data_IF_225708233659
#
_entry.id   IF_225708233659
#
_cell.length_a   1.000
_cell.length_b   1.000
_cell.length_c   1.000
_cell.angle_alpha   90.00
_cell.angle_beta   90.00
_cell.angle_gamma   90.00
#
_symmetry.space_group_name_H-M   'P 1'
#
loop_
_entity.id
_entity.type
_entity.pdbx_description
1 polymer ?
#
# COMPACT_ATOMS: atom_id res chain seq x y z
N UNK A 1 -35.40 -30.83 -35.24
CA UNK A 1 -35.92 -29.99 -35.28
C UNK A 1 -34.85 -29.46 -34.01
N UNK A 2 -33.70 -28.82 -33.55
CA UNK A 2 -32.64 -28.59 -33.26
C UNK A 2 -33.04 -27.83 -32.32
N UNK A 3 -33.20 -27.76 -30.87
CA UNK A 3 -33.63 -26.80 -29.99
C UNK A 3 -32.01 -26.83 -28.61
N UNK A 4 -31.12 -26.77 -29.26
CA UNK A 4 -29.73 -26.23 -28.49
C UNK A 4 -30.78 -24.86 -27.90
N UNK A 5 -30.71 -24.04 -26.82
CA UNK A 5 -30.76 -23.17 -26.20
C UNK A 5 -30.55 -23.02 -24.74
N UNK A 6 -30.11 -22.64 -23.93
CA UNK A 6 -30.40 -21.67 -22.58
C UNK A 6 -30.02 -22.47 -21.45
N UNK A 7 -29.36 -23.09 -21.14
CA UNK A 7 -28.72 -23.75 -19.68
C UNK A 7 -27.40 -23.65 -19.62
N UNK A 8 -26.43 -23.07 -20.22
CA UNK A 8 -24.79 -23.09 -19.98
C UNK A 8 -24.60 -21.99 -19.44
N UNK A 9 -25.20 -20.98 -18.91
CA UNK A 9 -24.27 -19.65 -18.40
C UNK A 9 -25.22 -19.68 -17.06
N UNK A 10 -25.37 -20.38 -15.85
CA UNK A 10 -25.79 -19.56 -15.00
C UNK A 10 -25.56 -20.83 -13.57
N UNK A 11 -23.72 -21.30 -14.08
CA UNK A 11 -23.54 -22.12 -13.19
C UNK A 11 -22.13 -21.03 -12.69
N UNK A 12 -22.27 -19.69 -12.09
CA UNK A 12 -21.36 -18.88 -11.43
C UNK A 12 -21.16 -19.77 -9.78
N UNK A 13 -19.46 -20.02 -10.34
CA UNK A 13 -18.91 -20.93 -9.10
C UNK A 13 -19.24 -19.90 -7.52
N UNK A 14 -19.57 -20.88 -6.90
CA UNK A 14 -20.12 -20.08 -5.41
C UNK A 14 -18.68 -19.95 -4.84
N UNK A 15 -17.24 -20.61 -5.73
CA UNK A 15 -16.49 -20.64 -4.77
C UNK A 15 -15.63 -19.78 -5.60
N UNK A 16 -15.68 -19.38 -6.60
CA UNK A 16 -14.61 -18.00 -7.10
C UNK A 16 -14.20 -17.03 -5.94
N UNK A 17 -13.43 -16.85 -5.99
CA UNK A 17 -13.08 -15.56 -5.17
C UNK A 17 -13.30 -14.06 -5.73
N UNK A 18 -13.63 -13.32 -5.36
CA UNK A 18 -13.84 -11.49 -5.89
C UNK A 18 -12.75 -11.26 -6.42
N UNK A 19 -13.00 -10.27 -7.74
CA UNK A 19 -11.64 -10.32 -8.62
C UNK A 19 -10.35 -9.46 -7.91
N UNK A 20 -10.99 -8.14 -6.88
CA UNK A 20 -9.92 -7.81 -5.84
C UNK A 20 -9.20 -8.84 -5.20
N UNK A 21 -9.69 -9.93 -4.81
CA UNK A 21 -8.98 -10.47 -3.77
C UNK A 21 -8.38 -11.25 -4.47
N UNK A 22 -8.33 -11.63 -6.06
CA UNK A 22 -7.66 -12.81 -6.60
C UNK A 22 -6.26 -11.79 -7.36
N UNK A 23 -6.31 -10.36 -8.06
CA UNK A 23 -5.47 -9.43 -7.73
C UNK A 23 -4.71 -9.01 -7.18
N UNK A 24 -5.01 -9.34 -5.71
CA UNK A 24 -4.31 -8.74 -4.95
C UNK A 24 -3.53 -10.33 -4.23
N UNK A 25 -3.94 -11.36 -4.53
CA UNK A 25 -3.43 -12.92 -4.42
C UNK A 25 -2.18 -12.93 -5.54
N UNK A 26 -2.63 -12.77 -6.72
CA UNK A 26 -1.61 -12.65 -7.85
C UNK A 26 -0.46 -11.50 -7.62
N UNK A 27 -1.11 -10.29 -7.37
CA UNK A 27 0.48 -9.50 -6.87
C UNK A 27 1.30 -9.81 -5.83
N UNK A 28 1.09 -10.61 -4.91
CA UNK A 28 1.43 -11.12 -3.77
C UNK A 28 2.56 -12.19 -4.50
N UNK A 29 2.21 -12.98 -4.89
CA UNK A 29 2.63 -14.31 -5.66
C UNK A 29 3.90 -13.83 -6.41
N UNK A 30 3.63 -12.49 -7.65
CA UNK A 30 4.80 -11.77 -8.08
C UNK A 30 5.90 -11.19 -7.48
N UNK A 31 5.53 -10.59 -6.73
CA UNK A 31 6.86 -9.98 -5.48
C UNK A 31 7.18 -11.33 -4.94
N UNK A 32 6.61 -12.35 -4.31
CA UNK A 32 7.39 -13.23 -3.50
C UNK A 32 7.99 -14.09 -4.76
N UNK A 33 7.95 -13.70 -6.20
CA UNK A 33 8.61 -14.69 -7.11
C UNK A 33 9.37 -13.58 -7.35
N UNK A 34 9.54 -12.30 -7.59
CA UNK A 34 10.30 -11.57 -8.41
C UNK A 34 10.97 -10.77 -7.64
N UNK A 35 10.83 -10.31 -6.27
CA UNK A 35 11.43 -9.37 -5.35
C UNK A 35 12.54 -10.00 -4.46
N UNK A 36 14.02 -9.89 -4.62
CA UNK A 36 14.82 -10.25 -4.02
C UNK A 36 14.37 -10.07 -2.47
N UNK A 37 15.91 -11.28 -1.80
CA UNK A 37 15.08 -11.55 -0.56
C UNK A 37 16.58 -10.69 0.50
N UNK A 38 17.00 -10.66 -0.03
CA UNK A 38 18.78 -9.93 0.44
C UNK A 38 18.67 -8.12 0.05
N UNK A 39 18.60 -7.58 1.59
CA UNK A 39 18.53 -6.23 1.66
C UNK A 39 19.50 -5.75 0.74
N UNK A 40 20.67 -6.06 0.96
CA UNK A 40 22.07 -5.95 0.07
C UNK A 40 21.79 -5.41 -1.20
N UNK A 41 21.13 -5.97 -2.01
CA UNK A 41 20.87 -6.31 -3.20
C UNK A 41 19.68 -4.35 -3.61
N UNK A 42 18.82 -4.24 -2.86
CA UNK A 42 18.35 -3.14 -2.93
C UNK A 42 19.04 -2.12 -2.53
N UNK A 43 20.82 -1.86 -1.73
CA UNK A 43 21.69 -1.24 -1.38
C UNK A 43 22.35 -0.76 -2.32
N UNK A 44 22.76 -1.63 -3.42
CA UNK A 44 24.33 -1.12 -4.10
C UNK A 44 23.31 -0.74 -5.48
N UNK A 45 24.08 0.58 -5.34
CA UNK A 45 23.60 1.33 -6.91
C UNK A 45 23.93 0.82 -7.99
N UNK A 46 24.51 -0.50 -8.09
CA UNK A 46 25.47 -1.06 -9.79
C UNK A 46 23.63 -2.01 -9.79
N UNK A 47 23.37 -2.39 -8.90
CA UNK A 47 21.84 -3.32 -9.16
C UNK A 47 20.93 -2.43 -9.96
N UNK A 48 20.00 -2.85 -10.89
CA UNK A 48 18.91 -2.63 -11.66
C UNK A 48 18.04 -3.27 -10.97
N UNK A 49 17.13 -3.73 -10.40
CA UNK A 49 16.05 -4.37 -10.23
C UNK A 49 14.65 -3.90 -10.84
N UNK A 50 14.04 -5.23 -11.45
CA UNK A 50 12.52 -4.76 -12.24
C UNK A 50 11.54 -5.52 -10.84
N UNK A 51 11.30 -4.69 -10.01
CA UNK A 51 10.30 -5.05 -8.87
C UNK A 51 8.70 -4.74 -9.56
N UNK A 52 8.00 -6.11 -8.82
CA UNK A 52 6.50 -5.95 -9.41
C UNK A 52 6.00 -4.33 -8.54
N UNK A 53 5.01 -3.20 -9.02
CA UNK A 53 4.79 -2.23 -8.19
C UNK A 53 3.64 -2.94 -7.02
N UNK A 54 4.02 -2.72 -6.21
CA UNK A 54 3.59 -3.33 -4.59
C UNK A 54 1.98 -1.91 -4.47
N UNK A 55 1.43 -2.20 -5.39
CA UNK A 55 -0.32 -1.84 -5.12
C UNK A 55 -1.10 -2.42 -6.12
N UNK A 56 -2.28 -2.50 -5.81
CA UNK A 56 -3.36 -2.66 -6.19
C UNK A 56 -4.71 -2.12 -6.71
N UNK A 57 -4.46 -1.00 -6.10
CA UNK A 57 -5.65 0.19 -6.40
C UNK A 57 -5.99 0.92 -7.46
N UNK A 58 -7.42 1.76 -7.38
CA UNK A 58 -7.56 1.72 -8.50
C UNK A 58 -6.92 2.74 -9.55
N UNK A 59 -6.09 3.62 -8.59
CA UNK A 59 -4.98 4.77 -9.53
C UNK A 59 -3.51 4.67 -8.92
N UNK A 60 -2.61 4.87 -9.91
CA UNK A 60 -0.74 4.55 -9.29
C UNK A 60 -0.12 6.13 -10.23
N UNK A 61 0.58 6.32 -9.28
CA UNK A 61 1.73 7.41 -9.23
C UNK A 61 2.18 7.71 -10.94
N UNK A 62 1.51 7.42 -12.36
CA UNK A 62 2.40 7.41 -13.25
C UNK A 62 3.36 8.29 -13.84
N UNK A 63 3.06 9.24 -13.16
CA UNK A 63 3.73 10.50 -13.47
C UNK A 63 5.34 9.84 -12.61
N UNK A 64 5.27 9.58 -11.44
CA UNK A 64 6.29 9.05 -10.52
C UNK A 64 7.31 7.88 -10.97
N UNK A 65 6.36 7.03 -11.68
CA UNK A 65 6.52 5.57 -12.02
C UNK A 65 6.79 4.83 -13.49
N UNK A 66 7.47 5.03 -14.20
CA UNK A 66 7.41 4.21 -15.82
C UNK A 66 6.73 2.82 -15.13
N UNK A 67 5.53 2.57 -15.06
CA UNK A 67 4.92 1.30 -14.44
C UNK A 67 4.70 0.26 -15.88
N UNK A 68 5.50 -0.79 -16.43
CA UNK A 68 5.39 -1.61 -17.42
C UNK A 68 5.45 -2.87 -16.81
N UNK A 69 4.02 -3.50 -17.50
CA UNK A 69 3.63 -4.88 -16.98
C UNK A 69 3.64 -5.03 -15.61
N UNK A 70 3.13 -3.70 -15.07
CA UNK A 70 2.99 -4.12 -13.54
C UNK A 70 3.82 -4.18 -12.57
N UNK A 71 5.34 -3.69 -13.28
CA UNK A 71 6.69 -3.54 -12.79
C UNK A 71 6.83 -2.57 -12.83
N UNK A 72 8.42 -2.00 -11.68
CA UNK A 72 8.82 -0.59 -12.39
C UNK A 72 10.45 -0.69 -11.83
N UNK A 73 11.04 -0.21 -12.56
CA UNK A 73 12.63 -0.69 -12.46
C UNK A 73 13.04 0.63 -10.91
N UNK A 74 14.11 -0.28 -10.70
CA UNK A 74 14.66 0.15 -9.08
C UNK A 74 16.11 0.20 -9.28
N UNK A 75 16.65 1.14 -9.22
CA UNK A 75 18.05 1.17 -9.10
C UNK A 75 18.81 1.20 -7.09
N UNK A 76 19.34 0.43 -6.85
CA UNK A 76 19.57 0.55 -5.82
C UNK A 76 20.58 1.62 -5.21
N UNK A 77 20.22 1.83 -3.61
CA UNK A 77 20.42 2.86 -3.33
C UNK A 77 21.24 2.67 -2.16
N UNK A 78 22.70 3.58 -1.53
CA UNK A 78 22.89 3.17 -0.46
C UNK A 78 22.04 3.80 0.79
N UNK A 79 21.06 4.45 0.69
CA UNK A 79 20.31 5.18 1.62
C UNK A 79 19.60 4.02 2.01
N UNK A 80 18.90 2.95 1.34
CA UNK A 80 17.80 2.03 1.76
C UNK A 80 18.39 1.80 2.48
N UNK A 81 19.54 0.73 3.06
CA UNK A 81 19.92 -0.06 4.17
C UNK A 81 20.01 1.15 5.65
N UNK A 82 19.86 2.36 5.56
CA UNK A 82 19.80 3.00 6.33
C UNK A 82 18.13 3.39 6.90
N UNK A 83 17.19 3.27 5.53
CA UNK A 83 15.66 3.23 5.81
C UNK A 83 15.28 2.18 6.41
N UNK A 84 15.89 0.73 5.73
CA UNK A 84 15.74 -0.14 6.53
C UNK A 84 16.15 -0.42 7.72
N UNK A 85 16.99 0.03 8.57
CA UNK A 85 17.65 -0.19 9.91
C UNK A 85 16.51 1.35 10.53
N UNK A 86 16.13 1.88 10.73
CA UNK A 86 15.44 2.81 10.88
C UNK A 86 13.87 2.13 11.03
N UNK A 87 13.35 1.60 10.11
CA UNK A 87 11.89 0.69 9.87
C UNK A 87 11.90 -0.45 11.19
N UNK A 88 13.42 -0.83 11.12
CA UNK A 88 13.61 -2.27 12.16
C UNK A 88 13.55 -1.90 13.68
N UNK A 89 14.55 -0.93 13.76
CA UNK A 89 14.24 -0.20 15.39
C UNK A 89 12.85 0.78 15.86
N UNK A 90 11.98 0.60 14.94
CA UNK A 90 10.40 1.31 15.14
C UNK A 90 10.10 -0.07 15.96
N UNK A 91 9.52 0.49 17.39
CA UNK A 91 9.07 -0.95 18.37
C UNK A 91 7.80 -0.15 18.90
N UNK A 92 6.94 -1.19 18.75
CA UNK A 92 4.97 -0.57 18.91
C UNK A 92 5.02 -1.68 20.74
N UNK A 93 4.25 -0.66 21.44
CA UNK A 93 3.88 -0.97 22.66
C UNK A 93 3.23 0.26 23.30
N UNK A 94 3.42 1.41 23.35
CA UNK A 94 2.83 2.63 23.87
C UNK A 94 3.27 3.63 22.57
N UNK A 95 1.76 4.35 22.34
CA UNK A 95 1.25 4.71 21.14
C UNK A 95 1.59 4.79 19.80
N UNK A 96 1.90 6.54 19.55
CA UNK A 96 2.11 6.15 18.09
C UNK A 96 3.80 6.26 17.51
N UNK A 97 3.63 5.37 16.88
CA UNK A 97 5.21 4.63 16.56
C UNK A 97 5.68 5.62 15.14
N UNK A 98 5.93 6.76 14.77
CA UNK A 98 5.84 7.43 13.48
C UNK A 98 7.34 7.08 12.92
N UNK A 99 7.81 7.31 11.57
CA UNK A 99 9.57 7.61 10.98
C UNK A 99 8.96 8.70 9.94
N UNK A 100 9.73 9.68 9.90
CA UNK A 100 9.27 10.88 8.24
C UNK A 100 10.76 10.90 7.61
N UNK A 101 10.40 10.42 6.48
CA UNK A 101 11.46 10.06 5.64
C UNK A 101 11.61 11.53 4.82
N UNK A 102 12.40 12.53 5.23
CA UNK A 102 12.41 13.42 4.37
C UNK A 102 13.30 13.50 3.56
N UNK A 103 13.72 14.62 2.15
CA UNK A 103 14.72 14.82 1.00
C UNK A 103 14.22 15.33 0.52
N UNK A 104 15.04 16.21 -0.58
CA UNK A 104 14.52 16.76 -1.85
C UNK A 104 13.84 15.89 -3.00
N UNK A 105 12.55 17.07 -3.68
CA UNK A 105 12.19 16.33 -4.91
C UNK A 105 13.06 15.99 -5.93
N UNK A 106 12.88 14.53 -6.50
CA UNK A 106 13.83 13.76 -7.28
C UNK A 106 14.62 12.78 -6.74
N UNK A 107 15.18 12.75 -5.61
CA UNK A 107 15.90 12.06 -4.82
C UNK A 107 15.53 10.62 -5.01
N UNK A 108 14.70 10.53 -5.14
CA UNK A 108 14.25 8.37 -5.59
C UNK A 108 13.22 7.97 -4.22
N UNK A 109 12.84 8.72 -2.98
CA UNK A 109 12.10 8.58 -1.87
C UNK A 109 11.57 8.02 -2.37
N UNK A 110 10.34 7.94 -3.46
CA UNK A 110 8.80 6.77 -3.54
C UNK A 110 9.68 6.00 -4.28
N UNK A 111 10.75 5.87 -4.88
CA UNK A 111 11.04 3.88 -5.50
C UNK A 111 11.83 3.33 -4.63
N UNK A 112 12.39 4.35 -3.21
CA UNK A 112 13.02 3.53 -1.92
C UNK A 112 11.37 3.01 -1.43
N UNK A 113 10.80 3.67 -0.83
CA UNK A 113 9.91 3.14 0.00
C UNK A 113 8.86 2.15 -1.21
N UNK A 114 8.92 2.33 -2.72
CA UNK A 114 8.31 1.29 -3.41
C UNK A 114 8.83 -0.40 -3.01
N UNK A 115 10.57 -0.05 -3.34
CA UNK A 115 11.24 -1.01 -3.14
C UNK A 115 10.86 -1.68 -2.25
N UNK A 116 11.23 -1.14 -0.42
CA UNK A 116 10.81 -1.24 0.64
C UNK A 116 10.13 -1.94 0.89
N UNK A 117 8.66 -1.40 0.67
CA UNK A 117 7.32 -2.50 0.88
C UNK A 117 7.59 -4.09 0.31
N UNK A 118 7.89 -3.99 -1.49
CA UNK A 118 8.67 -5.35 -2.00
C UNK A 118 9.48 -6.50 -0.87
N UNK A 119 10.45 -5.38 -0.19
CA UNK A 119 11.13 -6.40 0.53
C UNK A 119 10.45 -7.06 1.96
N UNK A 120 9.70 -6.11 2.72
CA UNK A 120 9.03 -6.03 3.69
C UNK A 120 7.78 -7.04 3.84
N UNK A 121 6.96 -7.04 2.21
CA UNK A 121 6.58 -8.32 1.98
C UNK A 121 6.81 -9.35 1.67
N UNK A 122 8.00 -9.27 1.26
CA UNK A 122 8.99 -10.80 0.91
C UNK A 122 9.29 -11.08 2.06
N UNK A 123 9.80 -10.18 3.28
CA UNK A 123 9.96 -10.84 4.36
C UNK A 123 8.26 -11.18 5.47
N UNK A 124 7.54 -11.01 5.16
CA UNK A 124 6.12 -11.58 5.67
C UNK A 124 5.51 -10.45 6.44
N UNK A 125 6.50 -9.27 6.39
CA UNK A 125 5.39 -7.89 7.20
C UNK A 125 4.44 -7.66 7.04
N UNK A 126 3.51 -7.47 7.63
CA UNK A 126 1.58 -6.81 7.09
C UNK A 126 2.36 -5.26 7.30
N UNK A 127 2.73 -4.81 5.38
CA UNK A 127 3.04 -3.77 4.82
C UNK A 127 1.21 -3.26 4.15
N UNK A 128 0.80 -1.61 4.54
CA UNK A 128 -0.28 -1.23 3.87
C UNK A 128 0.52 0.11 3.16
N UNK A 129 0.84 -0.45 2.19
CA UNK A 129 1.32 0.94 0.98
C UNK A 129 0.54 1.76 0.72
N UNK A 130 0.42 2.97 0.60
CA UNK A 130 -0.56 3.98 0.10
C UNK A 130 0.88 4.93 -0.73
N UNK A 131 0.85 4.63 -2.26
CA UNK A 131 1.78 5.22 -2.57
C UNK A 131 1.11 7.08 -3.17
N UNK A 132 0.24 7.11 -3.24
CA UNK A 132 -0.10 8.57 -3.72
C UNK A 132 -1.35 9.01 -3.21
N UNK A 133 -1.37 9.82 -2.61
CA UNK A 133 -2.37 10.50 -1.11
C UNK A 133 -3.08 11.17 -2.02
N UNK A 134 -2.42 12.06 -3.20
CA UNK A 134 -3.56 12.65 -4.00
C UNK A 134 -5.02 11.67 -4.88
N UNK A 135 -4.04 10.58 -5.04
CA UNK A 135 -5.13 9.50 -5.46
C UNK A 135 -5.94 9.24 -4.26
N UNK A 136 -5.50 9.15 -3.02
CA UNK A 136 -6.18 8.92 -1.56
C UNK A 136 -7.11 9.42 -1.42
N UNK A 137 -7.31 10.61 -1.49
CA UNK A 137 -8.20 11.49 -1.79
C UNK A 137 -9.66 11.98 -2.60
N UNK A 138 -9.30 10.97 -3.24
CA UNK A 138 -10.44 10.69 -3.90
C UNK A 138 -11.26 9.67 -4.16
N UNK A 139 -10.89 8.64 -2.98
CA UNK A 139 -11.15 7.60 -2.41
C UNK A 139 -10.83 6.47 -1.69
N UNK A 140 -10.76 7.38 -0.39
CA UNK A 140 -9.95 6.99 0.54
C UNK A 140 -10.67 5.18 1.57
N UNK A 141 -11.67 5.20 0.92
CA UNK A 141 -11.85 3.71 1.85
C UNK A 141 -11.42 2.95 0.87
N UNK A 142 -11.84 2.74 -0.44
CA UNK A 142 -11.56 1.86 -2.15
C UNK A 142 -9.56 1.60 -2.05
N UNK A 143 -9.15 2.83 -2.05
CA UNK A 143 -7.59 3.00 -1.92
C UNK A 143 -6.82 2.20 -0.33
N UNK A 144 -7.44 2.10 0.89
CA UNK A 144 -6.98 1.64 1.81
C UNK A 144 -7.63 0.30 1.48
N UNK A 145 -8.79 -0.38 1.36
CA UNK A 145 -8.95 -1.83 1.44
C UNK A 145 -8.18 -1.97 0.24
N UNK A 146 -7.53 -1.42 -1.08
CA UNK A 146 -6.89 -2.06 -1.64
C UNK A 146 -5.42 -2.37 -1.12
N UNK A 147 -4.71 -1.46 -0.43
CA UNK A 147 -3.64 -2.22 0.55
C UNK A 147 -3.61 -3.03 0.95
N UNK A 148 -4.86 -3.35 2.23
CA UNK A 148 -4.93 -4.19 3.34
C UNK A 148 -5.48 -5.66 2.46
N UNK A 149 -6.04 -5.23 1.19
CA UNK A 149 -6.17 -6.72 0.57
C UNK A 149 -4.89 -7.64 0.17
N UNK A 150 -3.73 -6.86 -0.48
CA UNK A 150 -2.48 -6.82 -0.65
C UNK A 150 -1.85 -7.44 0.53
N UNK A 151 -1.96 -6.60 1.98
CA UNK A 151 -1.32 -7.02 2.64
C UNK A 151 -1.45 -8.36 3.80
N UNK A 152 -2.81 -8.66 3.47
CA UNK A 152 -3.17 -10.06 3.81
C UNK A 152 -3.62 -10.72 2.88
N UNK A 153 -2.63 -11.06 1.41
CA UNK A 153 -2.93 -11.29 0.28
C UNK A 153 -2.63 -13.41 0.61
N UNK A 154 -1.80 -13.81 1.72
CA UNK A 154 -1.68 -14.98 2.11
C UNK A 154 -2.64 -15.68 3.23
N UNK A 155 -3.79 -14.65 3.37
CA UNK A 155 -4.91 -14.97 4.30
C UNK A 155 -6.32 -14.77 3.71
N UNK A 156 -7.16 -15.62 3.14
CA UNK A 156 -8.34 -15.34 2.39
C UNK A 156 -9.25 -15.03 3.49
N UNK A 157 -8.78 -15.67 4.80
CA UNK A 157 -10.05 -14.86 5.83
C UNK A 157 -9.66 -13.63 6.27
N UNK A 158 -8.61 -13.27 6.40
CA UNK A 158 -8.46 -11.57 6.34
C UNK A 158 -9.02 -11.05 5.07
N UNK A 159 -8.69 -11.26 3.98
CA UNK A 159 -9.22 -10.83 2.72
C UNK A 159 -11.02 -10.51 2.92
N UNK A 160 -11.27 -11.93 3.03
CA UNK A 160 -13.02 -11.64 3.24
C UNK A 160 -13.62 -10.81 4.10
N UNK A 161 -13.07 -10.53 5.58
CA UNK A 161 -13.00 -9.39 6.24
C UNK A 161 -13.03 -7.86 5.81
N UNK A 162 -11.71 -7.58 4.54
CA UNK A 162 -11.29 -6.65 4.38
C UNK A 162 -12.53 -6.63 3.47
N UNK A 163 -12.87 -7.11 2.61
CA UNK A 163 -13.89 -7.09 1.07
C UNK A 163 -15.20 -6.65 1.62
N UNK A 164 -15.33 -6.67 2.62
CA UNK A 164 -16.47 -6.47 3.23
C UNK A 164 -16.82 -5.53 4.51
N UNK A 165 -15.66 -4.53 4.23
CA UNK A 165 -15.46 -3.36 5.14
C UNK A 165 -15.88 -2.13 3.68
N UNK A 166 -16.72 -1.66 3.84
CA UNK A 166 -17.43 -0.70 3.16
C UNK A 166 -17.62 1.04 3.43
N UNK A 167 -16.76 0.96 4.65
CA UNK A 167 -16.45 2.65 4.67
C UNK A 167 -15.51 2.65 5.72
N UNK A 168 -14.85 3.41 5.82
CA UNK A 168 -13.64 4.11 6.27
C UNK A 168 -13.23 3.66 8.26
N UNK A 169 -14.58 3.67 8.81
CA UNK A 169 -14.91 3.53 10.21
C UNK A 169 -14.71 1.92 10.34
N UNK A 170 -15.41 1.17 9.15
CA UNK A 170 -15.17 -0.30 9.23
C UNK A 170 -13.48 -0.75 9.48
N UNK A 171 -12.70 -0.19 8.05
CA UNK A 171 -11.68 -0.38 8.16
C UNK A 171 -11.06 0.11 9.13
N UNK A 172 -10.72 1.18 10.00
CA UNK A 172 -10.25 1.77 11.30
C UNK A 172 -10.90 0.93 12.24
N UNK A 173 -11.98 0.09 12.30
CA UNK A 173 -12.15 -0.87 13.36
C UNK A 173 -11.73 -2.12 12.93
N UNK A 174 -11.52 -2.89 12.00
CA UNK A 174 -10.66 -3.54 11.62
C UNK A 174 -9.45 -3.75 12.23
N UNK A 175 -8.50 -2.65 11.46
CA UNK A 175 -7.26 -1.88 12.34
C UNK A 175 -7.08 -1.81 13.78
N UNK A 176 -7.76 -1.66 14.49
CA UNK A 176 -8.07 -1.47 16.22
C UNK A 176 -7.69 -3.23 16.67
N UNK A 177 -9.39 -3.84 15.69
CA UNK A 177 -9.15 -5.20 15.97
C UNK A 177 -7.95 -5.78 15.95
N UNK A 178 -6.89 -5.46 14.68
CA UNK A 178 -5.62 -6.20 14.35
C UNK A 178 -4.65 -5.91 15.73
N UNK A 179 -4.99 -4.64 16.27
CA UNK A 179 -3.65 -4.30 16.51
C UNK A 179 -4.18 -4.53 18.52
N UNK A 180 -5.33 -5.05 18.94
CA UNK A 180 -5.64 -6.02 20.09
C UNK A 180 -5.41 -7.17 19.87
N UNK A 181 -5.02 -7.98 18.50
CA UNK A 181 -4.06 -9.23 18.44
C UNK A 181 -2.99 -9.64 18.43
N UNK A 182 -1.98 -8.26 18.83
CA UNK A 182 -1.26 -8.16 18.62
C UNK A 182 -0.39 -8.09 17.28
N UNK A 183 -1.23 -7.69 16.14
CA UNK A 183 -1.10 -7.75 14.53
C UNK A 183 -0.94 -6.35 14.49
N UNK A 184 0.66 -5.83 14.09
CA UNK A 184 0.88 -4.68 14.12
C UNK A 184 1.35 -4.89 12.45
N UNK A 185 0.22 -3.40 11.88
CA UNK A 185 0.94 -3.18 10.79
C UNK A 185 1.76 -1.98 10.15
N UNK A 186 2.43 -2.03 8.81
CA UNK A 186 3.43 -1.31 8.00
C UNK A 186 2.83 -0.14 7.65
N UNK A 187 2.46 1.04 7.90
CA UNK A 187 1.60 1.82 7.34
C UNK A 187 2.48 2.75 6.44
N UNK A 188 3.06 2.59 5.08
CA UNK A 188 3.87 3.03 4.01
C UNK A 188 3.05 4.43 3.50
N UNK A 189 3.00 5.65 3.75
CA UNK A 189 2.52 6.60 3.58
C UNK A 189 3.41 7.39 2.65
N UNK A 190 3.17 7.76 1.22
CA UNK A 190 4.20 8.63 0.12
C UNK A 190 3.26 9.69 -0.34
N UNK A 191 4.19 10.98 -0.78
CA UNK A 191 3.07 12.36 -0.52
C UNK A 191 2.47 12.75 0.38
N UNK A 192 2.61 12.87 1.63
CA UNK A 192 1.65 12.99 2.53
C UNK A 192 1.57 14.65 2.35
N UNK A 193 2.62 15.60 1.85
CA UNK A 193 2.44 16.91 1.42
C UNK A 193 0.87 17.20 0.72
N UNK A 194 0.59 16.11 -0.26
CA UNK A 194 -0.60 16.15 -1.00
C UNK A 194 -1.67 16.56 -0.09
N UNK A 195 -1.40 15.86 1.50
CA UNK A 195 -2.81 16.72 2.48
C UNK A 195 -2.74 17.62 2.95
N UNK A 196 -1.61 18.58 2.71
CA UNK A 196 -1.61 19.91 3.12
C UNK A 196 -2.13 21.02 2.73
N UNK A 197 -3.19 21.95 3.21
CA UNK A 197 -3.87 22.60 2.51
C UNK A 197 -3.28 23.71 1.56
N UNK A 198 -3.80 23.70 0.68
CA UNK A 198 -3.83 24.77 -0.93
C UNK A 198 -4.17 25.93 -0.68
N UNK A 199 -3.27 26.71 -1.07
CA UNK A 199 -3.81 28.55 -0.74
C UNK A 199 -4.66 28.39 -2.03
N UNK A 200 -4.81 27.75 -2.92
CA UNK A 200 -5.72 27.83 -4.33
C UNK A 200 -6.71 26.69 -3.86
N UNK A 201 -7.81 26.62 -3.14
CA UNK A 201 -8.74 25.57 -3.09
C UNK A 201 -9.13 24.57 -3.96
N UNK A 202 -9.28 23.74 -4.55
CA UNK A 202 -9.57 22.76 -5.55
C UNK A 202 -10.33 22.48 -5.20
N UNK A 203 -12.17 22.36 -6.03
CA UNK A 203 -13.32 21.45 -5.48
C UNK A 203 -13.08 19.78 -6.25
N UNK A 204 -12.27 19.64 -7.02
CA UNK A 204 -11.86 18.21 -6.77
C UNK A 204 -11.31 17.38 -5.90
N UNK A 205 -10.36 18.17 -4.74
CA UNK A 205 -9.22 18.01 -3.61
C UNK A 205 -9.44 18.89 -2.88
N UNK A 206 -10.71 19.33 -2.28
CA UNK A 206 -11.00 20.59 -1.41
C UNK A 206 -9.92 20.27 0.18
N UNK A 207 -9.66 21.44 0.19
CA UNK A 207 -8.89 21.55 1.45
C UNK A 207 -9.53 20.82 3.38
N UNK A 208 -10.66 21.00 3.14
CA UNK A 208 -11.85 20.22 3.88
C UNK A 208 -11.57 18.73 3.85
N UNK A 209 -11.47 18.15 2.13
CA UNK A 209 -11.56 16.68 1.89
C UNK A 209 -10.17 15.97 2.68
N UNK A 210 -8.81 16.63 2.20
CA UNK A 210 -7.81 16.71 2.77
C UNK A 210 -7.77 16.51 3.95
N UNK A 211 -8.33 17.30 4.76
CA UNK A 211 -8.14 17.22 6.11
C UNK A 211 -9.05 15.96 6.81
N UNK A 212 -9.71 15.66 6.45
CA UNK A 212 -10.49 14.51 6.93
C UNK A 212 -10.12 13.09 6.42
N UNK A 213 -9.18 13.05 5.64
CA UNK A 213 -8.14 11.97 5.19
C UNK A 213 -7.14 12.01 5.63
N UNK A 214 -6.64 13.11 6.44
CA UNK A 214 -5.43 13.38 7.21
C UNK A 214 -5.65 12.75 8.59
N UNK A 215 -7.27 12.95 9.11
CA UNK A 215 -7.94 12.35 10.44
C UNK A 215 -8.01 11.06 10.48
N UNK A 216 -8.63 10.84 9.40
CA UNK A 216 -9.27 9.54 9.30
C UNK A 216 -7.61 8.12 9.37
N UNK A 217 -6.81 9.15 8.21
CA UNK A 217 -5.50 7.94 8.14
C UNK A 217 -5.06 7.97 9.57
N UNK A 218 -4.67 8.95 10.47
CA UNK A 218 -4.44 9.09 11.55
C UNK A 218 -5.04 8.21 12.79
N UNK A 219 -5.92 8.18 12.40
CA UNK A 219 -7.05 7.75 13.26
C UNK A 219 -7.51 5.59 13.47
N UNK A 220 -6.60 5.27 11.42
CA UNK A 220 -6.61 3.95 11.36
C UNK A 220 -5.21 3.63 11.50
N UNK A 221 -3.98 4.11 11.75
CA UNK A 221 -2.79 4.03 11.71
C UNK A 221 -2.31 3.98 13.64
N UNK A 222 -3.57 4.32 14.24
CA UNK A 222 -3.18 3.96 15.58
C UNK A 222 -2.37 2.75 16.15
N UNK A 223 -1.69 2.40 17.05
CA UNK A 223 -1.42 1.59 17.29
C UNK A 223 -0.30 0.85 16.49
N UNK A 224 -0.32 0.87 15.33
CA UNK A 224 0.70 0.96 14.27
C UNK A 224 1.57 1.21 13.42
N UNK A 225 3.12 0.89 13.31
CA UNK A 225 3.64 1.76 12.74
C UNK A 225 3.35 2.52 11.35
N UNK A 226 4.00 3.96 11.14
CA UNK A 226 4.02 4.87 10.30
C UNK A 226 4.62 5.16 10.01
N UNK A 227 5.40 5.19 8.67
CA UNK A 227 6.47 5.55 8.05
C UNK A 227 5.74 6.49 7.01
N UNK A 228 6.23 7.24 6.67
CA UNK A 228 5.89 8.56 5.86
C UNK A 228 7.19 9.45 5.09
N UNK A 229 6.45 9.50 3.75
CA UNK A 229 7.66 10.31 3.27
C UNK A 229 6.66 11.87 2.96
N UNK A 230 7.34 12.98 2.54
CA UNK A 230 7.02 14.60 2.18
C UNK A 230 8.07 14.73 1.22
N UNK A 231 8.17 15.45 0.37
CA UNK A 231 8.73 16.39 -0.39
C UNK A 231 9.34 17.60 0.55
N UNK A 232 10.26 17.92 1.19
CA UNK A 232 10.68 19.28 1.12
C UNK A 232 10.13 20.03 0.16
N UNK A 233 9.33 21.68 0.26
CA UNK A 233 9.27 22.85 -0.76
C UNK A 233 10.70 23.52 -0.64
#
# INVERSE_FOLDING_TARGET
>A
IFIEDENRSKKRHKDDLPPKITASRNQFLKIKAEAPVNAEEYSNPTNILRLPFPFTGFEKPTDRFAINDGSFEYMGREEFAQVLREIENLNCGDGYTKLFIFGSIGYGKSHILAAMVCLLLQQGKRVVFLPDCRAMVRGFPEYLQASLLLTFADSVYYQKKIYNCMSVNDIRSFCRELAKEEIYLYFIVDQLNALDNDENDNERMTNKKKGRVKDDLESTTYNHYYIMSASAN
#
